data_IF_314178439573
#
_entry.id   IF_314178439573
#
_cell.length_a   1.000
_cell.length_b   1.000
_cell.length_c   1.000
_cell.angle_alpha   90.00
_cell.angle_beta   90.00
_cell.angle_gamma   90.00
#
_symmetry.space_group_name_H-M   'P 1'
#
loop_
_entity.id
_entity.type
_entity.pdbx_description
1 polymer ?
#
# COMPACT_ATOMS: atom_id res chain seq x y z
N UNK A 1 -25.12 5.10 -5.21
CA UNK A 1 -25.05 4.11 -4.86
C UNK A 1 -23.68 3.52 -4.50
N UNK A 2 -23.65 3.30 -3.34
CA UNK A 2 -22.54 3.04 -3.16
C UNK A 2 -22.21 1.64 -3.40
N UNK A 3 -20.44 1.36 -3.53
CA UNK A 3 -19.81 0.06 -3.86
C UNK A 3 -20.84 -1.50 -3.25
N UNK A 4 -21.15 -1.03 -1.73
CA UNK A 4 -22.01 -2.08 -1.27
C UNK A 4 -23.55 -2.01 -0.91
N UNK A 5 -23.78 -2.74 -0.28
CA UNK A 5 -25.25 -2.44 0.64
C UNK A 5 -24.65 -1.67 2.53
N UNK A 6 -25.51 -1.05 2.47
CA UNK A 6 -24.83 -0.29 3.77
C UNK A 6 -24.68 -1.22 4.97
N UNK A 7 -25.93 -1.86 5.12
CA UNK A 7 -26.36 -2.75 6.02
C UNK A 7 -25.10 -3.66 5.92
N UNK A 8 -24.68 -4.31 4.84
CA UNK A 8 -23.64 -5.41 4.85
C UNK A 8 -22.29 -4.54 4.90
N UNK A 9 -21.90 -3.59 4.88
CA UNK A 9 -20.60 -3.13 5.31
C UNK A 9 -20.64 -2.46 6.50
N UNK A 10 -21.89 -1.92 7.25
CA UNK A 10 -21.98 -1.55 8.90
C UNK A 10 -21.64 -3.42 9.75
N UNK A 11 -22.20 -4.32 8.89
CA UNK A 11 -22.43 -5.88 9.85
C UNK A 11 -20.81 -6.08 9.57
N UNK A 12 -20.25 -6.05 8.29
CA UNK A 12 -18.77 -6.48 8.24
C UNK A 12 -17.76 -5.93 9.21
N UNK A 13 -18.03 -4.52 9.26
CA UNK A 13 -17.28 -3.76 10.04
C UNK A 13 -17.17 -3.67 11.82
N UNK A 14 -18.85 -3.92 12.16
CA UNK A 14 -19.18 -4.44 13.53
C UNK A 14 -18.35 -6.09 13.58
N UNK A 15 -18.44 -6.97 13.01
CA UNK A 15 -18.67 -8.61 12.79
C UNK A 15 -16.53 -8.34 13.43
N UNK A 16 -16.17 -7.18 12.46
CA UNK A 16 -14.62 -7.48 12.65
C UNK A 16 -13.72 -6.73 13.46
N UNK A 17 -14.62 -5.41 14.31
CA UNK A 17 -14.12 -4.07 15.28
C UNK A 17 -13.44 -3.50 14.42
N UNK A 18 -13.82 -3.22 13.56
CA UNK A 18 -13.12 -2.10 12.49
C UNK A 18 -13.63 -0.38 12.83
N UNK A 19 -12.62 0.06 13.53
CA UNK A 19 -12.91 1.45 13.80
C UNK A 19 -12.45 2.52 12.82
N UNK A 20 -11.99 2.07 11.92
CA UNK A 20 -11.23 3.04 10.40
C UNK A 20 -11.49 2.34 9.34
N UNK A 21 -11.85 2.72 8.04
CA UNK A 21 -12.43 2.45 7.28
C UNK A 21 -10.96 1.97 6.15
N UNK A 22 -11.47 0.92 5.74
CA UNK A 22 -9.81 0.58 4.73
C UNK A 22 -9.67 1.37 3.75
N UNK A 23 -8.72 1.60 2.57
CA UNK A 23 -8.07 2.91 1.62
C UNK A 23 -8.41 1.78 0.49
N UNK A 24 -8.99 2.24 -0.21
CA UNK A 24 -9.19 1.78 -1.61
C UNK A 24 -8.06 2.87 -2.49
N UNK A 25 -7.21 1.51 -3.23
CA UNK A 25 -6.44 2.41 -4.50
C UNK A 25 -7.06 2.43 -5.54
N UNK A 26 -6.86 3.43 -6.51
CA UNK A 26 -7.29 3.76 -8.00
C UNK A 26 -6.47 4.76 -8.60
N UNK A 27 -6.34 4.95 -9.96
CA UNK A 27 -5.82 5.99 -10.60
C UNK A 27 -6.89 6.30 -11.34
N UNK A 28 -6.45 7.84 -11.66
CA UNK A 28 -6.89 8.70 -12.76
C UNK A 28 -6.81 9.72 -13.07
N UNK A 29 -7.20 10.34 -14.86
CA UNK A 29 -6.77 11.44 -14.84
C UNK A 29 -7.11 13.00 -14.29
N UNK A 30 -8.50 13.13 -13.97
CA UNK A 30 -9.58 13.73 -13.45
C UNK A 30 -8.57 14.11 -11.73
N UNK A 31 -8.67 15.58 -12.22
CA UNK A 31 -7.77 16.02 -10.71
C UNK A 31 -8.95 15.56 -9.26
N UNK A 32 -8.24 14.88 -8.11
CA UNK A 32 -9.25 14.19 -6.72
C UNK A 32 -9.34 15.32 -6.42
N UNK A 33 -10.41 15.64 -5.82
CA UNK A 33 -10.65 16.29 -3.81
C UNK A 33 -9.98 15.44 -3.34
N UNK A 34 -9.38 16.71 -2.35
CA UNK A 34 -8.60 15.57 -1.27
C UNK A 34 -6.74 16.37 -0.92
N UNK A 35 -6.28 16.09 0.15
CA UNK A 35 -5.00 16.33 0.29
C UNK A 35 -3.85 15.87 -0.39
N UNK A 36 -3.19 16.87 -0.82
CA UNK A 36 -1.88 15.95 -1.80
C UNK A 36 -0.72 16.35 -0.71
N UNK A 37 0.76 16.15 -0.91
CA UNK A 37 2.16 16.34 -0.14
C UNK A 37 2.28 17.53 -0.71
N UNK A 38 3.26 18.28 -0.33
CA UNK A 38 4.01 19.19 -0.99
C UNK A 38 5.08 18.76 -2.05
N UNK A 39 5.20 19.87 -2.51
CA UNK A 39 6.32 19.23 -4.11
C UNK A 39 7.42 18.38 -3.95
N UNK A 40 8.00 17.63 -4.65
CA UNK A 40 8.87 16.75 -4.29
C UNK A 40 9.32 16.02 -3.23
N UNK A 41 10.37 16.44 -2.62
CA UNK A 41 10.49 15.17 -1.15
C UNK A 41 10.07 16.27 -0.11
N UNK A 42 8.66 15.74 0.49
CA UNK A 42 8.23 16.15 1.63
C UNK A 42 7.42 15.35 2.62
N UNK A 43 8.28 14.20 2.56
CA UNK A 43 7.85 13.37 3.66
C UNK A 43 7.51 11.59 3.29
N UNK A 44 7.85 10.96 4.31
CA UNK A 44 7.18 9.44 3.69
C UNK A 44 6.28 9.32 3.79
N UNK A 45 5.38 8.12 1.62
CA UNK A 45 4.07 8.15 1.80
C UNK A 45 3.50 7.79 2.99
N UNK A 46 3.80 6.45 3.43
CA UNK A 46 3.14 6.22 4.09
C UNK A 46 3.13 6.66 5.54
N UNK A 47 3.58 7.51 5.90
CA UNK A 47 3.50 8.72 7.14
C UNK A 47 2.24 9.55 6.58
N UNK A 48 1.95 9.99 5.69
CA UNK A 48 0.80 10.30 4.74
C UNK A 48 -0.37 9.96 4.98
N UNK A 49 -0.45 8.75 4.71
CA UNK A 49 -1.04 7.35 4.54
C UNK A 49 -1.67 7.18 5.92
N UNK A 50 -1.04 7.07 6.67
CA UNK A 50 -1.33 6.98 8.45
C UNK A 50 -2.37 8.17 8.70
N UNK A 51 -1.69 9.30 8.60
CA UNK A 51 -2.66 10.67 8.70
C UNK A 51 -4.06 10.52 8.02
N UNK A 52 -3.74 10.33 6.25
CA UNK A 52 -4.93 10.49 5.82
C UNK A 52 -5.95 9.46 6.37
N UNK A 53 -5.86 8.00 6.67
CA UNK A 53 -6.44 6.91 7.41
C UNK A 53 -7.22 7.36 9.17
N UNK A 54 -6.26 8.05 9.63
CA UNK A 54 -6.97 8.30 10.79
C UNK A 54 -7.89 9.44 11.03
N UNK A 55 -8.10 10.55 9.75
CA UNK A 55 -8.58 11.54 9.51
C UNK A 55 -10.10 11.09 8.68
N UNK A 56 -10.00 9.62 8.42
CA UNK A 56 -10.90 9.52 6.93
C UNK A 56 -10.79 10.31 6.05
N UNK A 57 -9.36 10.96 5.37
CA UNK A 57 -9.74 12.12 4.50
C UNK A 57 -9.00 11.82 3.23
N UNK A 58 -9.33 11.26 1.91
CA UNK A 58 -8.55 11.45 0.80
C UNK A 58 -7.22 11.94 0.64
N UNK A 59 -5.92 11.10 0.64
CA UNK A 59 -5.04 11.55 -0.45
C UNK A 59 -4.64 11.27 -1.83
N UNK A 60 -3.88 12.01 -2.45
CA UNK A 60 -3.66 11.77 -3.98
C UNK A 60 -2.04 12.40 -4.18
N UNK A 61 -1.38 11.45 -5.01
CA UNK A 61 -0.06 11.80 -5.21
C UNK A 61 -0.37 11.78 -6.82
N UNK A 62 1.13 12.74 -7.62
CA UNK A 62 1.22 13.00 -8.96
C UNK A 62 2.83 12.69 -9.13
N UNK A 63 3.05 12.99 -10.41
CA UNK A 63 5.18 13.19 -10.32
C UNK A 63 5.47 14.42 -9.56
N UNK A 64 4.71 15.48 -9.62
CA UNK A 64 5.43 16.52 -8.66
C UNK A 64 5.42 16.59 -7.22
N UNK A 65 4.12 15.73 -6.83
CA UNK A 65 3.57 15.60 -5.78
C UNK A 65 3.32 14.00 -4.83
N UNK A 66 4.53 13.13 -4.45
CA UNK A 66 4.79 12.07 -4.54
C UNK A 66 5.40 11.85 -3.05
N UNK A 67 5.93 13.03 -2.20
CA UNK A 67 6.18 12.45 -0.69
C UNK A 67 7.54 12.27 -0.81
N UNK A 68 7.79 11.19 -1.42
CA UNK A 68 9.39 10.61 -1.31
C UNK A 68 9.60 9.41 -2.51
N UNK A 69 10.56 9.48 -3.10
CA UNK A 69 11.14 8.90 -4.12
C UNK A 69 10.84 7.53 -4.30
N UNK A 70 10.82 6.41 -2.87
CA UNK A 70 10.24 5.20 -2.74
C UNK A 70 8.97 5.20 -3.40
N UNK A 71 8.16 6.20 -2.71
CA UNK A 71 6.29 5.89 -2.89
C UNK A 71 6.31 6.51 -4.19
N UNK A 72 7.12 7.19 -4.97
CA UNK A 72 7.06 7.64 -6.36
C UNK A 72 7.26 6.54 -7.57
N UNK A 73 8.34 5.48 -7.31
CA UNK A 73 8.56 4.37 -7.59
C UNK A 73 7.54 3.32 -7.70
N UNK A 74 7.02 3.11 -6.45
CA UNK A 74 6.31 2.18 -6.54
C UNK A 74 4.01 2.68 -6.72
N UNK A 75 4.39 3.73 -6.92
CA UNK A 75 3.22 4.06 -7.40
C UNK A 75 3.32 4.26 -9.36
N UNK A 76 4.35 4.19 -9.47
CA UNK A 76 4.91 4.15 -11.39
C UNK A 76 4.63 5.11 -11.70
N UNK A 77 4.99 6.59 -11.46
CA UNK A 77 5.34 7.73 -11.31
C UNK A 77 7.28 7.83 -12.04
N UNK A 78 7.63 6.99 -11.89
CA UNK A 78 9.19 6.81 -11.78
C UNK A 78 9.53 5.41 -12.59
N UNK A 79 10.47 5.39 -13.25
CA UNK A 79 10.78 4.05 -13.83
C UNK A 79 11.76 3.11 -13.44
N UNK A 80 12.61 4.26 -12.46
CA UNK A 80 13.40 2.95 -11.77
C UNK A 80 13.56 3.82 -10.14
N UNK A 81 14.04 3.42 -9.31
CA UNK A 81 13.83 3.67 -8.28
C UNK A 81 15.44 4.84 -7.96
N UNK A 82 15.36 5.65 -6.83
CA UNK A 82 15.95 6.24 -6.89
C UNK A 82 17.58 6.16 -6.62
N UNK A 83 19.08 6.52 -7.06
CA UNK A 83 20.24 6.32 -7.24
C UNK A 83 20.86 5.93 -5.37
N UNK A 84 21.60 5.31 -5.65
CA UNK A 84 21.94 4.44 -4.36
C UNK A 84 20.94 3.86 -3.30
N UNK A 85 19.76 3.45 -3.78
CA UNK A 85 18.89 2.95 -2.91
C UNK A 85 19.64 1.75 -2.63
N UNK A 86 20.42 0.99 -3.15
CA UNK A 86 20.61 -0.45 -2.54
C UNK A 86 21.88 -0.26 -1.36
N UNK A 87 22.47 1.05 -1.41
CA UNK A 87 23.14 1.53 -0.14
C UNK A 87 22.25 1.28 0.54
N UNK A 88 21.42 2.11 0.94
CA UNK A 88 20.53 3.46 1.42
C UNK A 88 19.58 2.30 2.09
N UNK A 89 19.25 0.69 1.39
CA UNK A 89 18.41 0.26 2.30
C UNK A 89 19.46 -1.28 3.05
N UNK A 90 21.07 -0.79 2.87
CA UNK A 90 21.84 -2.16 3.36
C UNK A 90 22.59 -0.76 4.19
N UNK A 91 24.58 -1.04 3.78
CA UNK A 91 25.41 -0.66 4.46
C UNK A 91 25.45 1.26 4.65
N UNK A 92 24.96 1.75 3.98
CA UNK A 92 24.71 3.27 3.67
C UNK A 92 26.35 3.33 2.95
N UNK A 93 26.36 4.40 2.76
CA UNK A 93 27.91 5.01 2.06
C UNK A 93 28.41 5.78 3.13
N UNK A 94 29.95 5.39 3.73
CA UNK A 94 30.85 6.47 4.57
C UNK A 94 30.88 7.69 4.09
N UNK A 95 30.25 8.29 5.38
CA UNK A 95 30.48 9.77 5.20
C UNK A 95 29.40 11.12 3.94
N UNK A 96 28.89 9.86 3.45
CA UNK A 96 27.67 10.40 2.81
C UNK A 96 26.06 10.47 3.17
N UNK A 97 26.10 8.90 3.08
CA UNK A 97 24.71 8.39 3.38
C UNK A 97 24.53 7.09 4.54
N UNK A 98 23.68 7.43 5.56
CA UNK A 98 23.13 5.98 6.68
C UNK A 98 22.42 5.03 5.36
N UNK A 99 22.86 3.80 6.39
CA UNK A 99 21.72 3.04 6.00
C UNK A 99 21.12 1.89 6.77
N UNK A 100 20.25 1.68 6.63
CA UNK A 100 18.68 1.36 7.23
C UNK A 100 19.18 -0.22 7.56
N UNK A 101 20.25 -0.90 6.81
CA UNK A 101 20.66 -2.06 7.28
C UNK A 101 19.79 -3.30 7.08
N UNK A 102 18.14 -2.84 6.13
CA UNK A 102 17.45 -3.80 6.00
C UNK A 102 17.62 -4.85 5.34
N UNK A 103 18.54 -4.66 4.40
CA UNK A 103 19.35 -5.63 3.37
C UNK A 103 20.45 -5.86 3.81
N UNK A 104 21.31 -6.73 3.64
CA UNK A 104 22.56 -7.19 4.10
C UNK A 104 23.33 -6.55 2.85
N UNK A 105 23.28 -6.73 2.04
CA UNK A 105 24.48 -5.84 1.05
C UNK A 105 23.80 -5.30 0.03
N UNK A 106 24.34 -4.62 -0.52
CA UNK A 106 24.13 -3.66 -1.73
C UNK A 106 23.74 -4.57 -2.92
N UNK A 107 24.80 -5.33 -2.99
CA UNK A 107 24.16 -6.67 -4.42
C UNK A 107 22.83 -7.36 -4.48
N UNK A 108 22.28 -7.71 -2.79
CA UNK A 108 21.18 -8.17 -2.67
C UNK A 108 19.96 -7.17 -2.98
N UNK A 109 20.36 -5.75 -2.27
CA UNK A 109 19.46 -5.06 -2.38
C UNK A 109 19.07 -4.43 -4.10
N UNK A 110 19.85 -4.62 -5.10
CA UNK A 110 19.98 -4.52 -6.28
C UNK A 110 19.11 -5.76 -6.91
N UNK A 111 19.28 -7.23 -6.86
CA UNK A 111 18.48 -8.36 -6.80
C UNK A 111 16.95 -7.93 -6.38
N UNK A 112 16.82 -7.56 -5.03
CA UNK A 112 15.43 -7.07 -4.35
C UNK A 112 14.78 -6.28 -5.52
N UNK A 113 14.94 -5.20 -6.14
CA UNK A 113 14.65 -4.32 -7.28
C UNK A 113 14.36 -5.28 -8.46
N UNK A 114 14.85 -6.09 -8.93
CA UNK A 114 14.63 -6.79 -10.11
C UNK A 114 13.33 -7.84 -10.43
N UNK A 115 13.63 -8.38 -8.92
CA UNK A 115 12.37 -9.20 -9.13
C UNK A 115 10.91 -8.78 -9.11
N UNK A 116 10.71 -7.52 -8.20
CA UNK A 116 9.53 -6.81 -9.00
C UNK A 116 9.62 -5.77 -8.98
N UNK A 117 9.41 -5.43 -10.43
CA UNK A 117 9.13 -3.94 -11.11
C UNK A 117 7.54 -3.80 -10.83
N UNK A 118 7.49 -2.38 -10.65
CA UNK A 118 6.29 -1.54 -10.65
C UNK A 118 5.57 -1.13 -12.04
N UNK A 119 4.53 -1.52 -11.76
CA UNK A 119 3.48 -1.02 -13.24
C UNK A 119 3.85 0.35 -13.80
N UNK A 120 4.09 1.03 -14.53
CA UNK A 120 3.88 2.44 -15.06
C UNK A 120 2.53 2.68 -14.60
N UNK A 121 2.57 4.30 -13.84
CA UNK A 121 1.31 5.08 -13.50
C UNK A 121 0.34 4.09 -14.55
N UNK A 122 -0.82 3.93 -14.59
CA UNK A 122 -1.89 4.50 -15.66
C UNK A 122 -2.68 5.84 -16.04
N UNK A 123 -2.26 6.53 -15.15
CA UNK A 123 -2.87 7.98 -15.10
C UNK A 123 -1.89 9.07 -14.19
N UNK A 124 -2.37 10.46 -14.47
CA UNK A 124 -1.71 11.03 -13.60
C UNK A 124 -1.64 11.13 -12.31
N UNK A 125 -2.82 10.66 -11.55
CA UNK A 125 -2.99 10.78 -9.96
C UNK A 125 -3.28 9.09 -9.56
N UNK A 126 -2.41 8.97 -8.67
CA UNK A 126 -2.82 7.86 -7.35
C UNK A 126 -3.45 8.17 -5.86
N UNK A 127 -4.76 7.56 -6.06
CA UNK A 127 -5.38 8.14 -5.19
C UNK A 127 -5.74 7.13 -4.28
N UNK A 128 -6.06 7.27 -2.84
CA UNK A 128 -6.07 6.47 -1.67
C UNK A 128 -7.03 7.48 -1.32
N UNK A 129 -8.38 6.63 -1.11
CA UNK A 129 -9.69 7.02 -0.35
C UNK A 129 -10.12 6.07 0.37
N UNK A 130 -11.02 6.26 1.76
CA UNK A 130 -11.25 5.32 2.54
C UNK A 130 -12.82 4.84 1.48
N UNK A 131 -12.89 3.69 1.70
CA UNK A 131 -13.45 2.71 0.93
C UNK A 131 -15.07 3.12 1.11
N UNK A 132 -15.91 3.45 2.27
CA UNK A 132 -17.09 4.15 2.78
C UNK A 132 -17.44 5.39 1.62
N UNK A 133 -16.59 6.13 0.95
CA UNK A 133 -16.92 7.34 0.55
C UNK A 133 -16.77 6.98 -1.24
N UNK A 134 -16.43 5.84 -1.47
CA UNK A 134 -16.54 5.48 -2.91
C UNK A 134 -17.91 5.71 -3.75
N UNK A 135 -18.32 5.99 -5.01
CA UNK A 135 -19.84 6.13 -4.82
C UNK A 135 -19.50 5.58 -6.73
N UNK A 136 -20.92 4.84 -6.68
CA UNK A 136 -21.34 3.70 -7.56
C UNK A 136 -20.36 4.72 -9.00
N UNK A 137 -19.42 3.78 -9.61
CA UNK A 137 -19.13 3.81 -11.25
C UNK A 137 -17.45 4.10 -10.91
N UNK A 138 -17.14 4.39 -9.37
CA UNK A 138 -15.23 4.41 -9.58
C UNK A 138 -15.43 3.14 -8.27
N UNK A 139 -14.12 2.67 -8.68
CA UNK A 139 -13.91 1.31 -7.96
C UNK A 139 -12.49 1.17 -8.12
N UNK A 140 -12.39 0.59 -6.19
CA UNK A 140 -10.80 0.17 -6.38
C UNK A 140 -10.03 -0.47 -7.39
N UNK A 141 -8.48 -0.42 -7.26
CA UNK A 141 -7.85 -1.54 -8.20
C UNK A 141 -7.63 -2.54 -6.62
N UNK A 142 -7.05 -1.89 -5.70
CA UNK A 142 -7.05 -2.49 -4.29
C UNK A 142 -7.09 -2.03 -3.38
N UNK A 143 -7.72 -2.85 -2.30
CA UNK A 143 -7.93 -2.29 -0.83
C UNK A 143 -7.45 -2.58 0.07
N UNK A 144 -6.64 -2.04 0.69
CA UNK A 144 -5.67 -1.99 2.07
C UNK A 144 -6.30 -1.93 3.38
N UNK A 145 -6.53 -3.11 4.21
CA UNK A 145 -7.20 -2.68 5.94
C UNK A 145 -5.07 -2.14 6.29
N UNK A 146 -5.77 -1.02 7.30
CA UNK A 146 -4.50 -1.01 8.21
C UNK A 146 -4.96 -1.83 9.73
N UNK A 147 -4.44 -2.79 10.53
CA UNK A 147 -5.03 -3.67 11.08
C UNK A 147 -4.20 -4.28 12.14
N UNK A 148 -4.87 -4.25 13.64
CA UNK A 148 -4.07 -5.24 14.76
C UNK A 148 -4.47 -6.57 14.58
N UNK A 149 -3.30 -7.48 14.85
CA UNK A 149 -3.54 -8.67 15.23
C UNK A 149 -4.97 -9.43 14.98
N UNK A 150 -5.80 -9.32 15.85
CA UNK A 150 -7.34 -9.65 15.64
C UNK A 150 -8.17 -9.49 14.42
N UNK A 151 -7.84 -8.02 14.17
CA UNK A 151 -8.77 -7.84 12.60
C UNK A 151 -8.10 -8.49 11.63
N UNK A 152 -6.44 -8.67 11.44
CA UNK A 152 -5.83 -9.63 10.34
C UNK A 152 -6.47 -10.75 10.67
N UNK A 153 -6.69 -11.11 11.98
CA UNK A 153 -6.99 -12.84 11.71
C UNK A 153 -8.29 -13.18 11.34
N UNK A 154 -9.43 -11.92 11.36
CA UNK A 154 -10.88 -12.17 11.14
C UNK A 154 -10.47 -12.21 9.91
N UNK A 155 -9.96 -11.17 9.32
CA UNK A 155 -9.75 -10.57 7.68
C UNK A 155 -9.06 -12.00 7.08
N UNK A 156 -7.73 -12.98 7.76
CA UNK A 156 -7.31 -14.04 6.92
C UNK A 156 -8.37 -14.96 6.79
N UNK A 157 -9.22 -15.49 7.96
CA UNK A 157 -10.30 -16.40 7.98
C UNK A 157 -11.14 -16.13 6.71
N UNK A 158 -11.54 -14.48 6.67
CA UNK A 158 -12.42 -14.45 5.43
C UNK A 158 -12.04 -14.84 4.13
N UNK A 159 -10.80 -14.34 4.10
CA UNK A 159 -9.78 -14.77 2.67
C UNK A 159 -9.94 -16.02 2.69
N UNK A 160 -10.07 -16.77 3.57
CA UNK A 160 -9.70 -18.24 2.54
C UNK A 160 -11.20 -19.27 3.18
N UNK A 161 -12.27 -18.35 3.45
CA UNK A 161 -13.63 -18.96 3.96
C UNK A 161 -14.32 -19.78 2.81
N UNK A 162 -14.24 -19.52 1.78
CA UNK A 162 -14.74 -19.98 0.37
C UNK A 162 -13.74 -20.61 -0.32
N UNK A 163 -12.90 -20.62 0.06
CA UNK A 163 -11.19 -20.84 -0.93
C UNK A 163 -11.31 -22.71 -0.71
N UNK A 164 -10.51 -23.70 -1.70
CA UNK A 164 -10.00 -25.13 -1.33
C UNK A 164 -8.32 -24.64 -0.92
N UNK A 165 -7.67 -23.48 -0.98
CA UNK A 165 -6.42 -23.37 -0.87
C UNK A 165 -6.32 -22.80 0.65
N UNK A 166 -5.29 -22.96 0.69
CA UNK A 166 -4.31 -22.56 2.32
C UNK A 166 -3.62 -21.38 2.18
N UNK A 167 -2.86 -21.34 1.44
CA UNK A 167 -1.96 -19.79 0.94
C UNK A 167 -2.50 -18.37 0.05
N UNK A 168 -3.97 -18.56 0.42
CA UNK A 168 -4.66 -17.30 -0.58
C UNK A 168 -4.13 -15.31 0.00
N UNK A 169 -3.24 -15.68 1.24
CA UNK A 169 -2.68 -14.73 1.78
C UNK A 169 -1.07 -15.22 1.85
N UNK A 170 -0.51 -14.05 1.41
CA UNK A 170 1.08 -14.41 1.34
C UNK A 170 1.99 -13.12 1.81
N UNK A 171 3.26 -13.27 2.40
CA UNK A 171 3.93 -11.95 3.35
C UNK A 171 5.34 -11.92 2.07
N UNK A 172 5.04 -10.81 1.47
CA UNK A 172 6.68 -10.73 0.84
C UNK A 172 7.25 -10.11 1.41
N UNK A 173 8.82 -10.42 2.03
CA UNK A 173 9.66 -8.90 2.20
C UNK A 173 9.95 -8.23 1.27
N UNK A 174 9.26 -6.94 1.64
CA UNK A 174 9.39 -5.58 0.48
C UNK A 174 8.87 -4.57 1.36
N UNK A 175 8.98 -3.36 1.09
CA UNK A 175 8.91 -1.73 1.51
C UNK A 175 7.41 -1.56 1.41
N UNK A 176 6.59 -1.06 2.76
CA UNK A 176 5.05 -0.78 3.05
C UNK A 176 4.63 -0.17 1.73
N UNK A 177 5.22 0.52 0.83
CA UNK A 177 4.63 1.05 -0.28
C UNK A 177 4.76 -0.14 -1.43
N UNK A 178 5.44 -1.21 -1.73
CA UNK A 178 5.47 -1.79 -2.38
C UNK A 178 4.20 -3.17 -2.26
N UNK A 179 4.65 -3.23 -0.60
CA UNK A 179 3.12 -4.21 -0.80
C UNK A 179 1.95 -4.19 -0.27
N UNK A 180 1.67 -2.92 -0.42
CA UNK A 180 0.23 -1.84 -0.50
C UNK A 180 -0.32 -1.80 -2.00
N UNK A 181 0.67 -1.89 -2.96
CA UNK A 181 0.81 -1.29 -4.02
C UNK A 181 1.52 -2.03 -5.41
N UNK A 182 2.24 -2.65 -5.19
CA UNK A 182 3.21 -3.20 -6.51
C UNK A 182 2.65 -4.59 -6.46
N UNK A 183 2.19 -5.37 -5.23
CA UNK A 183 2.54 -7.11 -5.06
C UNK A 183 0.50 -7.06 -5.38
N UNK A 184 0.03 -6.64 -4.69
CA UNK A 184 -2.01 -6.55 -4.82
C UNK A 184 -2.19 -6.03 -6.22
N UNK A 185 -1.74 -5.00 -7.06
CA UNK A 185 -1.99 -5.00 -8.37
C UNK A 185 -1.36 -5.60 -9.45
N UNK A 186 -0.15 -6.35 -8.87
CA UNK A 186 0.21 -7.46 -9.89
C UNK A 186 -0.62 -9.15 -9.60
N UNK A 187 -1.46 -8.86 -8.17
CA UNK A 187 -2.30 -10.28 -8.35
C UNK A 187 -3.62 -9.74 -8.72
N UNK A 188 -3.53 -8.84 -8.82
CA UNK A 188 -5.22 -8.55 -9.54
C UNK A 188 -5.34 -9.15 -11.21
N UNK A 189 -3.99 -9.43 -11.84
CA UNK A 189 -4.73 -10.18 -13.15
C UNK A 189 -4.47 -11.50 -13.63
N UNK A 190 -4.25 -12.36 -12.07
CA UNK A 190 -4.44 -14.08 -11.84
C UNK A 190 -5.55 -14.69 -11.54
N UNK A 191 -5.38 -15.75 -12.04
CA UNK A 191 -6.82 -16.60 -11.28
C UNK A 191 -7.28 -16.62 -10.62
N UNK A 192 -5.86 -16.87 -9.60
CA UNK A 192 -5.96 -17.26 -8.11
C UNK A 192 -4.87 -16.05 -7.34
N UNK A 193 -6.06 -14.89 -7.32
CA UNK A 193 -4.74 -13.65 -6.50
C UNK A 193 -5.23 -13.96 -5.43
N UNK A 194 -3.81 -13.16 -4.75
CA UNK A 194 -3.78 -13.70 -3.15
C UNK A 194 -4.15 -11.88 -2.20
N UNK A 195 -4.19 -12.37 -1.22
CA UNK A 195 -3.75 -10.77 -0.52
C UNK A 195 -2.64 -10.80 0.57
N UNK A 196 -1.83 -9.77 0.08
CA UNK A 196 -0.87 -9.36 0.74
C UNK A 196 -0.63 -8.93 2.50
N UNK A 197 -0.24 -9.11 2.92
CA UNK A 197 0.62 -9.19 4.07
C UNK A 197 2.06 -8.53 4.31
N UNK A 198 1.67 -6.95 4.90
CA UNK A 198 2.88 -6.11 4.40
C UNK A 198 2.88 -5.65 5.74
N UNK A 199 4.12 -4.15 5.18
CA UNK A 199 4.19 -3.39 6.70
C UNK A 199 5.49 -3.81 7.74
N UNK A 200 6.34 -4.22 6.71
CA UNK A 200 7.93 -4.98 8.04
C UNK A 200 8.58 -4.35 7.93
N UNK A 201 8.76 -3.25 7.34
CA UNK A 201 10.04 -2.76 6.76
C UNK A 201 10.62 -1.28 7.68
N UNK A 202 11.66 -1.19 8.00
CA UNK A 202 12.29 -0.59 8.94
C UNK A 202 11.99 0.83 8.99
N UNK A 203 11.46 1.73 7.65
CA UNK A 203 11.50 2.62 7.00
C UNK A 203 10.22 3.63 7.64
N UNK A 204 9.11 2.23 7.05
CA UNK A 204 7.38 2.85 7.22
C UNK A 204 7.09 2.50 8.91
N UNK A 205 7.72 1.44 9.87
CA UNK A 205 7.39 1.07 10.68
C UNK A 205 6.82 2.09 11.70
N UNK A 206 8.29 2.79 12.04
CA UNK A 206 8.16 4.15 13.15
C UNK A 206 6.94 4.84 12.51
N UNK A 207 6.38 5.09 11.65
CA UNK A 207 4.96 6.24 10.72
C UNK A 207 3.41 5.43 11.87
N UNK A 208 4.03 4.34 12.03
CA UNK A 208 2.72 3.44 12.43
C UNK A 208 2.42 3.12 14.13
N UNK A 209 1.27 2.76 14.81
CA UNK A 209 1.12 2.11 15.86
C UNK A 209 1.99 0.70 15.72
N UNK A 210 3.15 0.48 16.56
CA UNK A 210 3.21 -0.96 16.59
C UNK A 210 2.25 -2.28 16.53
N UNK A 211 2.02 -2.50 16.50
CA UNK A 211 0.57 -3.39 16.50
C UNK A 211 -0.49 -3.50 15.33
N UNK A 212 -0.35 -2.61 14.35
CA UNK A 212 -0.84 -2.04 13.39
C UNK A 212 0.34 -2.94 11.39
N UNK A 213 -0.60 -3.74 11.00
CA UNK A 213 0.23 -4.07 9.54
C UNK A 213 -0.69 -3.94 8.70
N UNK A 214 -0.41 -4.11 7.49
CA UNK A 214 -1.22 -3.87 5.97
C UNK A 214 -2.05 -5.62 5.88
N UNK A 215 -2.71 -5.39 5.57
CA UNK A 215 -3.39 -6.31 4.43
C UNK A 215 -3.83 -5.81 3.20
N UNK A 216 -3.55 -5.87 2.25
CA UNK A 216 -3.91 -5.43 0.68
C UNK A 216 -4.34 -6.37 -0.58
N UNK A 217 -5.22 -6.38 -0.80
CA UNK A 217 -6.01 -7.22 -1.80
C UNK A 217 -6.98 -6.26 -3.00
N UNK A 218 -5.98 -7.10 -3.88
CA UNK A 218 -7.09 -6.38 -5.37
C UNK A 218 -8.44 -6.72 -5.20
N UNK A 219 -9.15 -5.79 -5.31
CA UNK A 219 -10.70 -5.63 -5.34
C UNK A 219 -11.71 -6.53 -6.37
N UNK A 220 -10.94 -7.54 -6.85
CA UNK A 220 -11.44 -8.53 -7.23
C UNK A 220 -11.95 -9.94 -6.28
N UNK A 221 -11.01 -9.67 -5.65
CA UNK A 221 -10.70 -10.99 -4.50
C UNK A 221 -11.76 -10.66 -3.40
#
# INVERSE_FOLDING_TARGET
>A
MKLYSEELWKQFRETLGLKESPLGIYYTNDKPEGITPAEGISGCMMGLLQNARKKGTTVYFDKGHFGCPGGAYYMGFFESPRPNIEYFLSCGIPGEMEGERYIKTPERAREYFTRMIPRRAPATYCVFKPVDQFQKGTKPEVVVFFAPPDILSGLFTLTHYALERTDAVYAPFRSGCGTILTYPLKEAGKEQPHAVLGMFDVSARPMFEKDILTLAMPYSV
#
